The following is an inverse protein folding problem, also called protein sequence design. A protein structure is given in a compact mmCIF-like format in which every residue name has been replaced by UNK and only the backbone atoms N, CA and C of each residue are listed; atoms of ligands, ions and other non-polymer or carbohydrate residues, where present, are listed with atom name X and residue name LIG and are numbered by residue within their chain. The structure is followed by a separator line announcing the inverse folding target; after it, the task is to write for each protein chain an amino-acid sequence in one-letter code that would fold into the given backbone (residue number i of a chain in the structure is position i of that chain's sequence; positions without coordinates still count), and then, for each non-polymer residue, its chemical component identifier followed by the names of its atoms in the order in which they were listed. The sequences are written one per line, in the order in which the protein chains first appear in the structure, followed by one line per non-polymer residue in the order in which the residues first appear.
data_IF_763939552686
#
_entry.id   IF_763939552686
#
_cell.length_a   1.000
_cell.length_b   1.000
_cell.length_c   1.000
_cell.angle_alpha   90.00
_cell.angle_beta   90.00
_cell.angle_gamma   90.00
#
_symmetry.space_group_name_H-M   'P 1'
#
loop_
_entity.id
_entity.type
_entity.pdbx_description
1 polymer ?
#
# COMPACT_ATOMS: atom_id res chain seq x y z
N UNK A 1 24.46 1.83 10.54
CA UNK A 1 24.31 1.64 9.26
C UNK A 1 24.25 -0.12 8.71
N UNK A 2 23.34 -0.74 7.92
CA UNK A 2 23.53 -1.87 7.65
C UNK A 2 24.87 -2.13 6.95
N UNK A 3 25.24 -3.86 7.64
CA UNK A 3 25.97 -4.58 6.80
C UNK A 3 26.04 -4.75 5.58
N UNK A 4 26.52 -5.79 4.64
CA UNK A 4 26.12 -5.97 3.55
C UNK A 4 24.89 -7.23 3.67
N UNK A 5 25.54 -8.09 4.58
CA UNK A 5 25.20 -9.03 4.51
C UNK A 5 23.60 -9.16 4.99
N UNK A 6 23.04 -7.69 6.38
CA UNK A 6 21.96 -7.54 6.53
C UNK A 6 21.15 -7.03 5.60
N UNK A 7 21.67 -6.69 4.42
CA UNK A 7 21.24 -5.54 3.47
C UNK A 7 20.38 -7.16 2.32
N UNK A 8 21.31 -7.75 2.25
CA UNK A 8 21.12 -9.12 1.55
C UNK A 8 19.50 -9.73 2.13
N UNK A 9 19.67 -10.09 3.50
CA UNK A 9 18.19 -10.90 3.97
C UNK A 9 17.07 -9.89 4.43
N UNK A 10 17.25 -8.66 4.30
CA UNK A 10 16.24 -7.72 4.50
C UNK A 10 15.62 -7.70 2.75
N UNK A 11 16.21 -7.43 1.64
CA UNK A 11 16.03 -7.68 0.50
C UNK A 11 15.30 -8.96 0.36
N UNK A 12 15.63 -10.08 1.23
CA UNK A 12 14.44 -11.12 0.81
C UNK A 12 13.63 -10.96 1.11
N UNK A 13 12.89 -10.39 2.70
CA UNK A 13 12.20 -9.99 3.73
C UNK A 13 11.25 -9.54 2.62
N UNK A 14 11.96 -8.55 1.90
CA UNK A 14 11.01 -7.50 1.23
C UNK A 14 9.95 -8.20 0.04
N UNK A 15 10.99 -8.92 -0.71
CA UNK A 15 10.40 -9.90 -1.83
C UNK A 15 9.64 -10.55 -1.10
N UNK A 16 9.64 -11.69 -0.23
CA UNK A 16 8.82 -12.36 0.28
C UNK A 16 7.13 -11.60 0.92
N UNK A 17 7.85 -10.51 1.38
CA UNK A 17 6.43 -9.47 1.64
C UNK A 17 5.46 -8.91 0.96
N UNK A 18 6.20 -9.10 -0.62
CA UNK A 18 5.81 -8.63 -2.02
C UNK A 18 4.54 -9.37 -2.03
N UNK A 19 4.93 -10.59 -2.13
CA UNK A 19 4.27 -11.86 -2.80
C UNK A 19 2.82 -11.95 -2.10
N UNK A 20 3.18 -12.03 -0.43
CA UNK A 20 2.18 -12.40 0.44
C UNK A 20 1.31 -10.71 0.04
N UNK A 21 2.01 -9.72 0.35
CA UNK A 21 0.59 -8.51 -0.37
C UNK A 21 0.14 -8.35 -1.50
N UNK A 22 0.64 -8.99 -2.64
CA UNK A 22 -0.70 -9.44 -3.64
C UNK A 22 -1.36 -10.60 -3.44
N UNK A 23 -0.74 -11.25 -2.76
CA UNK A 23 -2.34 -12.48 -2.76
C UNK A 23 -3.47 -11.59 -1.82
N UNK A 24 -2.75 -11.25 -0.60
CA UNK A 24 -3.74 -10.54 -0.06
C UNK A 24 -4.78 -9.61 -0.80
N UNK A 25 -4.38 -8.76 -1.50
CA UNK A 25 -4.98 -7.50 -2.51
C UNK A 25 -5.65 -8.47 -3.21
N UNK A 26 -5.12 -9.34 -4.09
CA UNK A 26 -5.93 -10.72 -5.26
C UNK A 26 -7.32 -11.45 -4.07
N UNK A 27 -7.04 -11.63 -3.20
CA UNK A 27 -8.33 -12.39 -2.15
C UNK A 27 -9.39 -11.06 -1.76
N UNK A 28 -8.97 -9.99 -1.46
CA UNK A 28 -9.72 -8.85 -1.26
C UNK A 28 -10.42 -8.14 -2.28
N UNK A 29 -10.00 -8.54 -3.64
CA UNK A 29 -11.00 -7.74 -4.87
C UNK A 29 -11.40 -8.88 -5.30
N UNK A 30 -11.40 -10.49 -4.99
CA UNK A 30 -12.33 -11.60 -5.60
C UNK A 30 -13.48 -11.19 -4.51
N UNK A 31 -13.37 -11.60 -2.91
CA UNK A 31 -14.48 -10.95 -2.19
C UNK A 31 -15.28 -9.90 -2.27
N UNK A 32 -14.54 -8.54 -2.81
CA UNK A 32 -15.39 -7.24 -2.88
C UNK A 32 -16.29 -7.39 -4.17
N UNK A 33 -15.64 -7.97 -5.01
CA UNK A 33 -16.42 -7.97 -6.45
C UNK A 33 -17.68 -9.62 -6.36
N UNK A 34 -17.40 -10.07 -5.88
CA UNK A 34 -18.24 -11.29 -5.32
C UNK A 34 -19.29 -11.19 -4.27
N UNK A 35 -19.23 -9.70 -3.31
CA UNK A 35 -19.84 -9.41 -2.40
C UNK A 35 -21.14 -8.55 -2.99
N UNK A 36 -20.25 -7.36 -3.94
CA UNK A 36 -20.58 -6.46 -4.58
C UNK A 36 -21.73 -6.77 -6.00
N UNK A 37 -21.21 -7.67 -6.38
CA UNK A 37 -21.64 -8.16 -7.65
C UNK A 37 -22.93 -9.49 -7.73
N UNK A 38 -22.00 -10.46 -7.06
CA UNK A 38 -23.55 -11.45 -7.10
C UNK A 38 -24.28 -11.62 -6.41
N UNK A 39 -25.39 -11.85 -6.92
CA UNK A 39 -26.77 -11.25 -6.40
C UNK A 39 -27.92 -12.60 -6.46
N UNK A 40 -27.80 -13.28 -7.48
CA UNK A 40 -28.75 -14.06 -7.54
C UNK A 40 -28.05 -15.46 -7.27
N UNK A 41 -28.36 -16.35 -7.07
CA UNK A 41 -27.87 -17.74 -6.46
C UNK A 41 -29.20 -18.28 -7.03
N UNK A 42 -30.24 -18.18 -8.03
CA UNK A 42 -30.73 -19.58 -8.46
C UNK A 42 -30.14 -20.72 -9.57
N UNK A 43 -28.47 -20.23 -10.00
CA UNK A 43 -28.33 -20.94 -10.91
C UNK A 43 -26.73 -20.94 -10.62
N UNK A 44 -25.87 -21.83 -10.88
CA UNK A 44 -24.27 -22.02 -10.49
C UNK A 44 -23.46 -21.49 -11.62
N UNK A 45 -24.19 -21.11 -12.31
CA UNK A 45 -23.69 -20.18 -13.70
C UNK A 45 -23.74 -18.64 -13.63
N UNK A 46 -22.64 -17.27 -13.43
CA UNK A 46 -23.15 -16.34 -13.28
C UNK A 46 -23.75 -15.78 -14.19
N UNK A 47 -24.33 -14.64 -14.54
CA UNK A 47 -25.82 -14.13 -15.86
C UNK A 47 -24.87 -12.85 -16.35
N UNK A 48 -24.74 -12.95 -17.66
CA UNK A 48 -24.84 -11.57 -18.07
C UNK A 48 -24.14 -10.56 -17.29
N UNK A 49 -25.32 -10.27 -16.95
CA UNK A 49 -25.19 -9.09 -15.84
C UNK A 49 -24.38 -9.28 -15.02
N UNK A 50 -23.84 -10.32 -13.93
CA UNK A 50 -23.25 -10.53 -12.88
C UNK A 50 -21.59 -10.35 -13.95
N UNK A 51 -21.30 -10.79 -14.88
CA UNK A 51 -20.53 -10.98 -15.61
C UNK A 51 -19.88 -9.46 -16.18
N UNK A 52 -20.70 -8.89 -16.58
CA UNK A 52 -19.93 -7.20 -16.94
C UNK A 52 -20.16 -6.66 -15.41
N UNK A 53 -20.50 -6.61 -14.42
CA UNK A 53 -20.29 -5.95 -12.97
C UNK A 53 -19.16 -5.98 -12.84
N UNK A 54 -18.75 -7.73 -12.77
CA UNK A 54 -17.52 -8.06 -12.47
C UNK A 54 -16.14 -7.66 -12.88
N UNK A 55 -16.44 -7.25 -14.25
CA UNK A 55 -15.33 -6.91 -15.68
C UNK A 55 -15.38 -5.25 -14.60
N UNK A 56 -16.52 -4.69 -14.36
CA UNK A 56 -16.47 -2.98 -13.99
C UNK A 56 -15.71 -3.30 -13.03
N UNK A 57 -16.00 -3.72 -11.56
CA UNK A 57 -15.45 -4.20 -10.53
C UNK A 57 -13.89 -4.44 -10.19
N UNK A 58 -13.51 -5.18 -11.26
CA UNK A 58 -11.96 -5.23 -11.08
C UNK A 58 -11.30 -3.94 -11.50
N UNK A 59 -11.76 -3.37 -12.79
CA UNK A 59 -10.70 -2.27 -13.34
C UNK A 59 -11.48 -1.21 -12.44
N UNK A 60 -12.21 -1.05 -11.98
CA UNK A 60 -12.58 0.03 -10.68
C UNK A 60 -11.70 -0.60 -9.45
N UNK A 61 -11.31 -1.71 -8.95
CA UNK A 61 -10.86 -1.86 -8.24
C UNK A 61 -9.14 -1.20 -8.33
N UNK A 62 -8.79 -2.38 -9.45
CA UNK A 62 -7.33 -1.74 -10.06
C UNK A 62 -7.03 0.05 -9.59
N UNK A 63 -7.59 0.47 -10.70
CA UNK A 63 -7.55 1.96 -10.63
C UNK A 63 -7.67 2.75 -9.50
N UNK A 64 -8.38 1.94 -8.55
CA UNK A 64 -8.32 2.79 -7.24
C UNK A 64 -7.38 2.54 -6.16
N UNK A 65 -6.96 1.15 -6.47
CA UNK A 65 -5.77 0.76 -5.61
C UNK A 65 -4.34 1.61 -6.06
N UNK A 66 -4.26 1.88 -7.38
CA UNK A 66 -3.40 2.32 -7.68
C UNK A 66 -3.02 3.95 -7.61
N UNK A 67 -4.26 4.40 -7.75
CA UNK A 67 -4.58 5.90 -7.33
C UNK A 67 -4.27 6.51 -5.87
N UNK A 68 -5.09 5.10 -4.87
CA UNK A 68 -4.75 5.43 -3.63
C UNK A 68 -3.24 5.48 -3.08
N UNK A 69 -2.23 4.30 -3.83
CA UNK A 69 -0.67 3.85 -3.92
C UNK A 69 -0.34 5.31 -3.41
N UNK A 70 -0.62 6.07 -5.15
CA UNK A 70 0.02 7.58 -5.55
C UNK A 70 0.07 8.30 -4.56
N UNK A 71 -1.43 8.85 -3.53
CA UNK A 71 -1.85 9.24 -2.59
C UNK A 71 -0.61 9.16 -1.43
N UNK A 72 -0.75 7.78 -1.48
CA UNK A 72 -0.02 7.24 -0.32
C UNK A 72 1.78 7.73 -0.40
N UNK A 73 1.99 7.32 -1.62
CA UNK A 73 3.46 7.73 -1.86
C UNK A 73 3.74 9.36 -1.38
N UNK A 74 3.04 9.96 -1.96
CA UNK A 74 3.22 11.45 -2.05
C UNK A 74 3.29 12.07 -0.20
N UNK A 75 2.15 11.52 0.24
CA UNK A 75 1.81 12.18 2.00
C UNK A 75 3.04 11.43 2.79
N UNK A 76 3.44 10.00 2.70
CA UNK A 76 4.63 9.54 3.20
C UNK A 76 6.30 10.21 2.65
N UNK A 77 6.43 10.97 1.45
CA UNK A 77 7.38 11.93 1.32
C UNK A 77 7.38 13.16 2.01
N UNK A 78 6.19 13.67 1.93
CA UNK A 78 5.81 14.99 2.97
C UNK A 78 5.84 14.77 4.40
N UNK A 79 5.44 13.71 5.03
CA UNK A 79 6.03 13.19 6.54
C UNK A 79 7.17 13.16 6.36
N UNK A 80 8.24 12.62 5.95
CA UNK A 80 9.13 12.61 5.79
C UNK A 80 9.96 14.15 5.98
N UNK A 81 9.64 14.73 4.92
CA UNK A 81 10.15 15.99 4.74
C UNK A 81 10.21 17.14 6.08
N UNK A 82 8.79 16.94 6.76
CA UNK A 82 8.25 17.45 7.86
C UNK A 82 9.01 17.29 9.16
N UNK A 83 8.83 15.70 8.81
CA UNK A 83 10.47 15.41 10.37
C UNK A 83 11.50 15.30 10.46
N UNK A 84 12.01 15.84 8.82
CA UNK A 84 13.40 16.38 8.69
C UNK A 84 13.35 18.05 9.49
N UNK A 85 12.21 18.55 8.76
CA UNK A 85 12.41 20.21 9.16
C UNK A 85 12.14 20.31 10.58
N UNK A 86 11.60 19.52 11.65
CA UNK A 86 11.13 19.65 12.75
C UNK A 86 12.58 19.07 13.83
N UNK A 87 14.00 18.14 13.33
CA UNK A 87 15.34 17.54 13.75
C UNK A 87 15.75 19.11 13.94
N UNK A 88 15.38 19.85 12.64
CA UNK A 88 16.90 21.25 12.54
C UNK A 88 16.05 22.14 13.55
N UNK A 89 15.54 22.18 14.42
CA UNK A 89 15.20 23.13 15.13
C UNK A 89 15.36 22.85 16.55
N UNK A 90 16.29 22.14 16.97
CA UNK A 90 17.01 22.57 17.99
C UNK A 90 18.21 23.63 17.74
N UNK A 91 17.91 24.74 18.64
CA UNK A 91 19.08 25.76 18.41
C UNK A 91 20.06 25.11 19.30
N UNK A 92 21.23 25.57 18.50
CA UNK A 92 22.31 24.89 18.83
C UNK A 92 23.02 26.21 20.06
N UNK A 93 23.19 25.95 21.14
CA UNK A 93 23.21 26.36 22.19
C UNK A 93 24.68 26.41 21.95
N UNK A 94 25.24 28.10 21.85
CA UNK A 94 26.44 28.09 21.41
C UNK A 94 27.30 27.81 22.91
N UNK A 95 28.51 27.27 22.63
CA UNK A 95 29.71 28.05 23.24
C UNK A 95 29.54 28.71 24.43
N UNK A 96 29.29 28.24 25.62
CA UNK A 96 29.50 29.07 27.49
C UNK A 96 31.00 28.53 27.58
N UNK A 97 31.52 29.63 27.70
CA UNK A 97 32.67 29.11 28.59
C UNK A 97 32.52 28.38 30.33
N UNK A 98 33.38 27.49 30.29
CA UNK A 98 33.20 26.79 31.64
C UNK A 98 33.69 28.03 32.64
N UNK A 99 32.66 28.51 33.18
CA UNK A 99 32.61 29.30 35.04
C UNK A 99 31.82 28.06 35.87
#
# INVERSE_FOLDING_TARGET
MYNDAERQQIQKIIEQKQMRDFLKFYTNLVERCFNDCINDFTSKALTSKEETCIGRCTDKFLKHNERVGQRFGELNQQLMQQQQQAQQSQPQQSSGRWF
#
